data_IF_050223504342
#
_entry.id   IF_050223504342
#
_cell.length_a   1.000
_cell.length_b   1.000
_cell.length_c   1.000
_cell.angle_alpha   90.00
_cell.angle_beta   90.00
_cell.angle_gamma   90.00
#
_symmetry.space_group_name_H-M   'P 1'
#
loop_
_entity.id
_entity.type
_entity.pdbx_description
1 polymer ?
#
# COMPACT_ATOMS: atom_id res chain seq x y z
N UNK A 1 29.79 5.01 29.07
CA UNK A 1 29.74 4.53 27.95
C UNK A 1 28.09 4.62 27.37
N UNK A 2 28.15 5.80 26.85
CA UNK A 2 26.70 6.07 26.87
C UNK A 2 26.66 6.31 24.94
N UNK A 3 26.42 5.36 23.81
CA UNK A 3 26.32 5.30 22.78
C UNK A 3 25.16 4.36 22.15
N UNK A 4 24.31 3.58 23.04
CA UNK A 4 23.88 2.66 22.64
C UNK A 4 21.94 2.67 22.36
N UNK A 5 21.79 4.21 22.50
CA UNK A 5 20.54 4.51 22.28
C UNK A 5 20.03 4.78 21.18
N UNK A 6 20.93 5.29 20.22
CA UNK A 6 20.80 5.80 18.34
C UNK A 6 20.44 4.74 17.91
N UNK A 7 20.65 3.69 17.83
CA UNK A 7 20.69 3.21 16.63
C UNK A 7 19.37 2.14 16.87
N UNK A 8 18.87 2.20 17.67
CA UNK A 8 17.10 1.17 17.98
C UNK A 8 15.84 1.88 17.36
N UNK A 9 15.94 3.40 16.56
CA UNK A 9 15.08 4.00 15.73
C UNK A 9 14.91 3.19 14.84
N UNK A 10 16.48 3.85 13.90
CA UNK A 10 16.40 3.02 12.71
C UNK A 10 16.29 1.95 12.71
N UNK A 11 16.03 0.58 13.20
CA UNK A 11 15.67 -0.65 12.74
C UNK A 11 14.17 -0.98 12.66
N UNK A 12 13.50 -0.06 13.94
CA UNK A 12 11.94 0.01 14.02
C UNK A 12 11.55 0.48 12.77
N UNK A 13 11.89 1.53 11.87
CA UNK A 13 11.36 2.03 11.07
C UNK A 13 11.99 1.26 9.80
N UNK A 14 13.25 0.46 9.71
CA UNK A 14 13.02 -0.30 8.58
C UNK A 14 12.34 -1.79 8.00
N UNK A 15 11.83 -2.26 9.54
CA UNK A 15 10.59 -3.33 9.51
C UNK A 15 9.44 -2.42 9.42
N UNK A 16 9.21 -1.51 9.84
CA UNK A 16 7.62 -1.10 9.44
C UNK A 16 7.36 -0.37 7.98
N UNK A 17 8.40 -0.17 7.47
CA UNK A 17 8.35 0.37 5.55
C UNK A 17 8.10 -1.13 5.06
N UNK A 18 8.76 -2.05 5.35
CA UNK A 18 8.47 -3.29 4.95
C UNK A 18 7.16 -4.16 4.57
N UNK A 19 6.62 -3.85 6.14
CA UNK A 19 5.38 -4.67 6.29
C UNK A 19 3.80 -3.58 5.87
N UNK A 20 4.52 -2.01 4.93
CA UNK A 20 3.54 -0.88 4.33
C UNK A 20 3.40 -1.60 3.02
N UNK A 21 4.95 -1.97 2.62
CA UNK A 21 4.62 -2.35 1.10
C UNK A 21 3.95 -3.38 0.95
N UNK A 22 4.27 -4.35 1.88
CA UNK A 22 3.77 -5.97 1.74
C UNK A 22 2.37 -5.98 1.93
N UNK A 23 1.26 -4.97 2.84
CA UNK A 23 0.53 -3.99 2.64
C UNK A 23 -0.49 -4.22 1.54
N UNK A 24 0.08 -3.15 0.58
CA UNK A 24 0.36 -2.75 -0.88
C UNK A 24 -0.21 -3.82 -1.77
N UNK A 25 0.83 -4.52 -1.99
CA UNK A 25 1.24 -6.02 -2.47
C UNK A 25 0.31 -6.59 -2.33
N UNK A 26 -0.35 -7.10 -0.81
CA UNK A 26 -1.74 -7.99 -0.95
C UNK A 26 -2.93 -6.69 -1.73
N UNK A 27 -2.94 -5.56 -0.93
CA UNK A 27 -3.78 -5.04 -1.44
C UNK A 27 -4.35 -5.14 -3.35
N UNK A 28 -3.21 -4.83 -4.12
CA UNK A 28 -3.07 -5.03 -5.47
C UNK A 28 -3.76 -6.95 -5.77
N UNK A 29 -3.28 -7.67 -5.03
CA UNK A 29 -3.95 -9.21 -5.49
C UNK A 29 -4.97 -9.49 -4.70
N UNK A 30 -5.83 -8.66 -4.76
CA UNK A 30 -7.24 -9.02 -3.66
C UNK A 30 -7.92 -7.89 -4.43
N UNK A 31 -7.49 -6.56 -5.32
CA UNK A 31 -8.29 -5.81 -6.48
C UNK A 31 -8.07 -7.00 -7.78
N UNK A 32 -7.35 -7.13 -7.83
CA UNK A 32 -6.93 -8.36 -9.43
C UNK A 32 -8.25 -9.67 -9.02
N UNK A 33 -8.01 -10.23 -8.01
CA UNK A 33 -9.01 -10.79 -7.24
C UNK A 33 -10.89 -10.59 -7.39
N UNK A 34 -10.98 -9.62 -7.24
CA UNK A 34 -11.89 -8.51 -7.60
C UNK A 34 -12.34 -8.26 -8.84
N UNK A 35 -11.44 -8.39 -9.92
CA UNK A 35 -11.69 -8.23 -11.41
C UNK A 35 -10.77 -6.87 -11.93
N UNK A 36 -10.22 -6.63 -11.12
CA UNK A 36 -9.19 -5.16 -11.82
C UNK A 36 -8.28 -5.52 -12.57
N UNK A 37 -7.69 -5.33 -13.53
CA UNK A 37 -6.65 -5.30 -14.37
C UNK A 37 -5.43 -5.05 -13.47
N UNK A 38 -4.38 -5.72 -12.98
CA UNK A 38 -3.08 -5.57 -12.50
C UNK A 38 -2.40 -4.53 -12.76
N UNK A 39 -2.47 -3.53 -14.42
CA UNK A 39 -1.83 -2.78 -14.74
C UNK A 39 -2.37 -1.71 -14.30
N UNK A 40 -3.50 -2.29 -13.58
CA UNK A 40 -4.52 -0.72 -13.49
C UNK A 40 -3.95 -0.30 -12.30
N UNK A 41 -3.85 -1.19 -10.95
CA UNK A 41 -3.57 -1.37 -10.18
C UNK A 41 -2.48 -0.77 -10.10
N UNK A 42 -1.57 -1.68 -10.61
CA UNK A 42 0.22 -0.62 -10.79
C UNK A 42 0.25 0.66 -11.37
N UNK A 43 -0.50 0.74 -12.22
CA UNK A 43 -0.80 2.71 -12.71
C UNK A 43 -1.55 3.52 -11.60
N UNK A 44 -2.27 3.14 -10.77
CA UNK A 44 -2.61 3.60 -9.31
C UNK A 44 -1.79 3.57 -8.36
N UNK A 45 -0.53 2.67 -8.26
CA UNK A 45 0.10 3.17 -7.22
C UNK A 45 1.23 3.69 -7.82
N UNK A 46 1.40 4.37 -9.09
CA UNK A 46 2.63 4.86 -9.88
C UNK A 46 2.23 6.37 -9.66
N UNK A 47 0.72 6.61 -9.72
CA UNK A 47 0.06 8.06 -10.37
C UNK A 47 0.45 8.32 -8.65
N UNK A 48 0.00 7.70 -7.87
CA UNK A 48 0.23 8.38 -6.47
C UNK A 48 1.05 8.38 -5.45
N UNK A 49 2.51 7.42 -6.11
CA UNK A 49 3.56 7.77 -5.54
C UNK A 49 4.69 8.48 -6.38
N UNK A 50 3.70 9.52 -7.42
CA UNK A 50 4.64 10.55 -8.25
C UNK A 50 5.56 9.89 -9.04
N UNK A 51 5.67 8.59 -9.44
CA UNK A 51 6.46 8.09 -10.26
C UNK A 51 7.89 7.25 -9.36
N UNK A 52 7.89 7.54 -7.79
CA UNK A 52 8.61 7.61 -7.20
C UNK A 52 9.04 6.03 -6.84
N UNK A 53 9.54 4.79 -6.82
CA UNK A 53 9.65 3.36 -5.93
C UNK A 53 8.74 3.89 -4.73
N UNK A 54 8.25 2.73 -4.30
CA UNK A 54 7.52 2.39 -2.48
C UNK A 54 8.50 2.21 -1.81
N UNK A 55 9.30 1.89 -2.20
CA UNK A 55 10.90 1.64 -0.83
C UNK A 55 11.50 3.07 -0.74
N UNK A 56 11.19 4.46 -1.78
CA UNK A 56 11.54 6.14 -1.34
C UNK A 56 10.67 6.63 -0.56
N UNK A 57 9.05 6.33 -0.68
CA UNK A 57 8.26 7.37 -0.03
C UNK A 57 8.65 6.93 1.97
N UNK A 58 7.63 8.52 1.65
CA UNK A 58 7.59 8.52 3.36
C UNK A 58 6.23 7.50 3.92
N UNK A 59 6.74 7.29 5.39
CA UNK A 59 5.13 5.99 5.69
C UNK A 59 4.44 7.12 5.31
N UNK A 60 3.88 8.71 5.50
CA UNK A 60 2.73 8.91 5.33
C UNK A 60 2.52 8.68 3.63
N UNK A 61 3.13 8.85 2.66
CA UNK A 61 2.43 8.43 1.89
C UNK A 61 2.79 7.38 1.20
N UNK A 62 2.92 6.54 1.77
CA UNK A 62 2.95 4.78 1.82
C UNK A 62 1.22 4.77 2.33
N UNK A 63 1.11 5.14 3.61
CA UNK A 63 -0.32 5.07 3.88
C UNK A 63 -1.18 5.60 3.08
N UNK A 64 -1.00 6.38 2.57
CA UNK A 64 -2.40 7.25 1.66
C UNK A 64 -2.73 6.33 0.62
N UNK A 65 -1.59 5.72 -0.15
CA UNK A 65 -1.85 4.42 -1.11
C UNK A 65 -2.55 3.43 -1.04
N UNK A 66 -2.07 2.94 0.67
CA UNK A 66 -3.01 1.94 1.26
C UNK A 66 -4.37 2.37 1.30
N UNK A 67 -4.61 3.22 2.01
CA UNK A 67 -5.99 4.02 2.14
C UNK A 67 -6.63 3.67 0.94
N UNK A 68 -5.80 4.56 0.04
CA UNK A 68 -6.66 4.93 -1.70
C UNK A 68 -6.99 3.52 -2.09
N UNK A 69 -5.73 2.56 -2.11
CA UNK A 69 -6.51 0.91 -2.77
C UNK A 69 -7.01 0.17 -0.99
N UNK A 70 -7.35 -0.02 -0.62
CA UNK A 70 -8.72 -0.28 0.33
C UNK A 70 -9.70 0.64 0.23
N UNK A 71 -9.94 1.57 -0.01
CA UNK A 71 -11.22 2.41 -0.41
C UNK A 71 -12.00 1.68 -1.75
N UNK A 72 -11.08 1.89 -2.69
CA UNK A 72 -10.68 1.00 -4.34
C UNK A 72 -12.21 -0.31 -3.89
N UNK A 73 -10.84 -1.07 -3.22
CA UNK A 73 -11.10 -2.74 -2.68
C UNK A 73 -12.67 -2.56 -2.08
N UNK A 74 -13.08 -1.58 -1.26
CA UNK A 74 -14.52 -1.38 -1.15
C UNK A 74 -15.35 -1.05 -1.40
N UNK A 75 -15.12 -0.08 -2.47
CA UNK A 75 -16.17 0.53 -3.45
C UNK A 75 -16.54 -0.91 -4.52
N UNK A 76 -15.41 -1.39 -4.70
CA UNK A 76 -15.57 -2.82 -6.21
C UNK A 76 -16.25 -4.34 -4.76
N UNK A 77 -16.11 -4.19 -4.25
CA UNK A 77 -16.93 -5.11 -2.91
C UNK A 77 -18.32 -4.61 -3.58
N UNK A 78 -18.27 -3.41 -3.15
CA UNK A 78 -19.65 -3.08 -2.72
C UNK A 78 -20.61 -3.16 -4.43
N UNK A 79 -19.76 -2.54 -5.18
CA UNK A 79 -20.43 -2.75 -6.30
C UNK A 79 -20.89 -4.25 -6.97
N UNK A 80 -20.17 -5.08 -6.67
CA UNK A 80 -20.48 -6.58 -6.71
C UNK A 80 -21.80 -7.09 -5.92
N UNK A 81 -21.79 -7.05 -4.73
CA UNK A 81 -22.63 -7.27 -4.04
C UNK A 81 -24.04 -6.78 -4.30
N UNK A 82 -23.83 -5.24 -4.92
CA UNK A 82 -25.12 -4.53 -5.60
C UNK A 82 -25.54 -5.28 -6.83
N UNK A 83 -24.82 -5.61 -7.76
CA UNK A 83 -24.36 -6.23 -8.73
C UNK A 83 -25.19 -7.89 -9.16
N UNK A 84 -25.05 -8.68 -7.68
CA UNK A 84 -25.97 -9.66 -7.48
C UNK A 84 -27.01 -9.96 -7.26
N UNK A 85 -27.89 -9.06 -6.76
CA UNK A 85 -28.89 -8.53 -6.27
C UNK A 85 -29.84 -8.47 -7.70
#
# INVERSE_FOLDING_TARGET
MAFSFVLSRFIRKSTAANNDISNILSLKEQLTKVGFNPSEVDYMIMINSNGCALIDLDSKSIKTIEDLLKEQLRFSCKCLELARD
#
